data_IF_905564317113
#
_entry.id   IF_905564317113
#
_cell.length_a   1.000
_cell.length_b   1.000
_cell.length_c   1.000
_cell.angle_alpha   90.00
_cell.angle_beta   90.00
_cell.angle_gamma   90.00
#
_symmetry.space_group_name_H-M   'P 1'
#
loop_
_entity.id
_entity.type
_entity.pdbx_description
1 polymer ?
#
# COMPACT_ATOMS: atom_id res chain seq x y z
N UNK A 1 16.79 11.84 -11.22
CA UNK A 1 15.55 11.52 -9.94
C UNK A 1 14.70 11.19 -10.57
N UNK A 2 13.51 10.24 -9.99
CA UNK A 2 12.12 10.68 -10.73
C UNK A 2 11.84 11.64 -9.60
N UNK A 3 10.65 12.11 -9.96
CA UNK A 3 10.00 13.33 -9.69
C UNK A 3 8.46 13.26 -9.45
N UNK A 4 7.97 13.70 -8.52
CA UNK A 4 6.18 13.75 -8.53
C UNK A 4 5.71 14.49 -9.02
N UNK A 5 4.55 14.12 -9.39
CA UNK A 5 4.05 15.68 -10.37
C UNK A 5 2.55 15.40 -10.49
N UNK A 6 1.77 16.43 -10.53
CA UNK A 6 0.46 16.43 -10.47
C UNK A 6 -0.22 17.38 -10.64
N UNK A 7 -1.89 17.09 -11.13
CA UNK A 7 -2.73 18.02 -11.04
C UNK A 7 -4.12 17.66 -10.25
N UNK A 8 -5.29 18.77 -10.83
CA UNK A 8 -6.00 18.76 -9.94
C UNK A 8 -7.01 17.16 -10.32
N UNK A 9 -6.99 16.27 -11.35
CA UNK A 9 -7.57 14.99 -11.22
C UNK A 9 -6.26 13.97 -10.52
N UNK A 10 -5.11 14.09 -10.13
CA UNK A 10 -4.37 12.78 -9.77
C UNK A 10 -2.61 13.66 -9.26
N UNK A 11 -2.28 12.66 -8.88
CA UNK A 11 -0.35 12.47 -8.60
C UNK A 11 -0.28 11.42 -9.86
N UNK A 12 0.61 11.71 -10.04
CA UNK A 12 1.15 10.98 -11.15
C UNK A 12 3.32 10.90 -10.91
N UNK A 13 4.14 9.94 -11.47
CA UNK A 13 4.96 9.78 -11.45
C UNK A 13 6.00 10.43 -12.87
N UNK A 14 6.69 11.11 -12.48
CA UNK A 14 7.82 11.53 -14.03
C UNK A 14 8.82 10.36 -13.91
N UNK A 15 9.08 10.36 -15.05
CA UNK A 15 10.55 8.96 -15.62
C UNK A 15 11.27 9.37 -16.77
N UNK A 16 10.56 11.25 -16.91
CA UNK A 16 11.92 11.81 -17.67
C UNK A 16 13.26 11.92 -17.43
N UNK A 17 13.52 12.11 -16.30
CA UNK A 17 14.48 12.49 -15.31
C UNK A 17 15.11 11.14 -14.57
N UNK A 18 14.62 10.40 -14.56
CA UNK A 18 14.41 8.89 -14.21
C UNK A 18 16.47 8.59 -13.75
N UNK A 19 16.73 7.73 -12.99
CA UNK A 19 17.82 7.49 -12.63
C UNK A 19 18.06 6.21 -12.29
N UNK A 20 19.29 5.14 -13.02
CA UNK A 20 19.49 3.67 -12.50
C UNK A 20 19.36 3.61 -11.14
N UNK A 21 19.08 2.90 -10.08
CA UNK A 21 18.75 2.87 -9.00
C UNK A 21 17.62 3.80 -8.17
N UNK A 22 16.97 4.23 -8.92
CA UNK A 22 15.57 4.78 -8.40
C UNK A 22 14.86 4.35 -8.26
N UNK A 23 13.98 4.64 -7.09
CA UNK A 23 13.20 3.12 -6.46
C UNK A 23 11.86 4.16 -6.25
N UNK A 24 10.62 3.89 -6.40
CA UNK A 24 9.40 3.73 -5.99
C UNK A 24 8.19 2.41 -6.00
N UNK A 25 7.38 2.79 -5.76
CA UNK A 25 6.05 1.83 -5.29
C UNK A 25 4.83 1.92 -6.32
N UNK A 26 4.59 0.88 -7.06
CA UNK A 26 3.55 1.02 -7.50
C UNK A 26 2.44 0.64 -6.19
N UNK A 27 1.08 1.12 -6.90
CA UNK A 27 -0.30 0.27 -6.55
C UNK A 27 -1.30 -0.11 -6.92
N UNK A 28 -1.60 -1.10 -6.79
CA UNK A 28 -2.46 -1.76 -7.95
C UNK A 28 -4.02 -1.76 -7.16
N UNK A 29 -5.11 -1.20 -7.92
CA UNK A 29 -6.59 -0.97 -6.94
C UNK A 29 -7.01 -1.75 -8.18
N UNK A 30 -8.44 -2.62 -7.13
CA UNK A 30 -9.33 -3.22 -7.51
C UNK A 30 -10.03 -2.82 -8.62
N UNK A 31 -10.33 -2.70 -9.89
CA UNK A 31 -11.11 -2.45 -10.80
C UNK A 31 -12.41 -2.11 -10.25
N UNK A 32 -12.70 -0.53 -10.66
CA UNK A 32 -14.30 0.34 -10.11
C UNK A 32 -14.48 0.53 -8.28
N UNK A 33 -13.12 0.29 -7.84
CA UNK A 33 -12.96 0.12 -6.24
C UNK A 33 -11.88 0.86 -6.01
N UNK A 34 -12.14 1.69 -4.88
CA UNK A 34 -11.28 2.52 -3.91
C UNK A 34 -10.28 1.79 -3.06
N UNK A 35 -10.12 0.47 -3.42
CA UNK A 35 -10.02 -0.80 -2.68
C UNK A 35 -8.37 -1.22 -3.31
N UNK A 36 -7.42 -0.87 -2.35
CA UNK A 36 -5.88 -1.64 -2.76
C UNK A 36 -5.98 -2.45 -2.97
N UNK A 37 -5.66 -3.26 -3.92
CA UNK A 37 -5.47 -4.62 -4.49
C UNK A 37 -3.92 -5.18 -3.48
N UNK A 38 -2.64 -4.45 -4.02
CA UNK A 38 -1.96 -4.76 -3.94
C UNK A 38 -0.54 -3.38 -4.08
N UNK A 39 0.47 -3.62 -3.21
CA UNK A 39 1.48 -2.45 -3.13
C UNK A 39 2.80 -3.14 -3.70
N UNK A 40 3.29 -2.56 -4.48
CA UNK A 40 4.86 -3.05 -5.07
C UNK A 40 6.29 -1.94 -5.02
N UNK A 41 7.57 -2.68 -4.58
CA UNK A 41 8.30 -1.73 -4.72
C UNK A 41 9.16 -2.29 -6.54
N UNK A 42 9.90 -1.45 -6.92
CA UNK A 42 10.47 -1.22 -8.12
C UNK A 42 11.53 -0.38 -8.03
N UNK A 43 12.57 -0.75 -8.75
CA UNK A 43 13.93 0.06 -8.95
C UNK A 43 14.43 0.17 -10.40
N UNK A 44 14.33 1.00 -10.65
CA UNK A 44 14.85 1.75 -12.48
C UNK A 44 16.11 0.70 -12.76
N UNK A 45 16.31 0.24 -13.35
CA UNK A 45 17.56 -1.06 -14.03
C UNK A 45 18.37 -0.24 -15.05
N UNK A 46 17.69 0.27 -16.26
CA UNK A 46 17.85 0.43 -17.36
C UNK A 46 16.67 1.63 -18.06
N UNK A 47 17.57 2.41 -18.41
CA UNK A 47 16.85 3.44 -19.42
C UNK A 47 17.48 3.84 -20.57
N UNK A 48 16.68 3.57 -21.51
CA UNK A 48 16.76 3.74 -23.04
C UNK A 48 16.18 5.18 -23.23
N UNK A 49 16.45 5.59 -24.56
CA UNK A 49 15.81 7.13 -25.02
C UNK A 49 14.67 7.16 -25.07
N UNK A 50 13.42 6.60 -25.17
CA UNK A 50 12.16 6.17 -24.74
C UNK A 50 11.25 4.89 -23.80
N UNK A 51 12.36 4.58 -23.56
CA UNK A 51 11.42 3.61 -22.01
C UNK A 51 12.54 3.58 -21.04
N UNK A 52 11.37 3.03 -20.03
CA UNK A 52 12.71 2.75 -18.74
C UNK A 52 12.26 1.46 -18.56
N UNK A 53 13.15 0.74 -17.92
CA UNK A 53 12.63 -0.65 -17.03
C UNK A 53 13.25 -0.47 -15.75
N UNK A 54 12.35 -1.38 -15.43
CA UNK A 54 12.04 -1.34 -14.10
C UNK A 54 12.42 -2.57 -13.34
N UNK A 55 12.50 -3.26 -11.84
CA UNK A 55 12.49 -4.40 -11.65
C UNK A 55 11.84 -4.27 -10.45
N UNK A 56 11.09 -5.48 -9.80
CA UNK A 56 10.61 -5.47 -8.44
C UNK A 56 11.22 -6.74 -7.76
N UNK A 57 11.75 -6.63 -6.75
CA UNK A 57 11.98 -8.24 -6.06
C UNK A 57 10.98 -9.16 -5.92
N UNK A 58 9.79 -8.99 -6.33
CA UNK A 58 8.81 -10.27 -6.21
C UNK A 58 8.19 -10.02 -7.68
N UNK A 59 8.03 -10.26 -8.87
CA UNK A 59 6.58 -10.52 -9.84
C UNK A 59 7.58 -10.20 -11.08
N UNK A 60 6.63 -9.39 -11.88
CA UNK A 60 7.09 -9.48 -13.64
C UNK A 60 8.00 -7.82 -13.94
N UNK A 61 8.71 -7.44 -14.21
CA UNK A 61 9.58 -6.46 -14.40
C UNK A 61 8.23 -5.28 -15.24
N UNK A 62 9.10 -3.97 -15.02
CA UNK A 62 7.73 -3.13 -15.84
C UNK A 62 8.83 -2.42 -16.90
N UNK A 63 8.57 -1.89 -18.16
CA UNK A 63 8.60 -1.13 -19.27
C UNK A 63 7.81 -0.26 -19.30
N UNK A 64 7.89 1.13 -19.19
CA UNK A 64 7.51 2.32 -19.16
C UNK A 64 8.14 3.07 -19.93
N UNK A 65 7.08 4.09 -20.29
CA UNK A 65 7.36 5.12 -21.43
C UNK A 65 8.10 6.02 -20.81
N UNK A 66 9.35 6.32 -20.96
CA UNK A 66 9.98 7.61 -20.22
C UNK A 66 9.23 9.37 -20.51
N UNK A 67 8.60 9.39 -21.82
CA UNK A 67 8.26 10.37 -22.17
C UNK A 67 6.53 10.31 -21.17
N UNK A 68 6.23 9.33 -20.51
CA UNK A 68 4.62 9.73 -19.79
C UNK A 68 4.63 9.46 -18.77
N UNK A 69 3.90 10.68 -17.96
CA UNK A 69 3.85 10.21 -15.96
C UNK A 69 3.10 8.94 -16.07
N UNK A 70 3.30 8.33 -15.00
CA UNK A 70 3.18 7.00 -14.52
C UNK A 70 1.61 7.30 -13.10
N UNK A 71 0.06 6.95 -13.82
CA UNK A 71 -0.39 6.93 -12.73
C UNK A 71 -0.08 5.76 -11.44
N UNK A 72 -0.71 5.88 -10.26
CA UNK A 72 -0.71 4.93 -9.27
C UNK A 72 1.19 4.45 -9.11
N UNK A 73 1.67 5.22 -9.64
CA UNK A 73 3.33 4.92 -9.11
C UNK A 73 3.56 6.28 -8.01
N UNK A 74 4.65 5.92 -6.89
CA UNK A 74 4.47 6.53 -5.76
C UNK A 74 5.86 6.82 -5.36
N UNK A 75 6.60 8.24 -5.06
CA UNK A 75 7.79 7.88 -4.32
C UNK A 75 7.22 7.21 -2.93
N UNK A 76 8.15 6.95 -2.06
CA UNK A 76 8.14 6.71 -0.40
C UNK A 76 7.73 7.50 0.69
N UNK A 77 8.36 9.06 0.30
CA UNK A 77 8.36 10.35 0.66
C UNK A 77 6.82 10.59 0.53
N UNK A 78 5.79 10.37 -0.39
CA UNK A 78 4.95 11.14 -0.49
C UNK A 78 3.70 10.49 0.66
N UNK A 79 3.31 11.74 1.45
CA UNK A 79 2.33 11.67 2.42
C UNK A 79 1.02 10.68 2.42
N UNK A 80 0.80 10.60 0.99
CA UNK A 80 -0.56 10.01 0.77
C UNK A 80 -0.17 7.99 0.46
N UNK A 81 0.54 8.09 -0.24
CA UNK A 81 1.68 6.89 -0.44
C UNK A 81 1.98 6.25 0.99
N UNK A 82 2.11 6.84 2.21
CA UNK A 82 2.24 6.70 3.17
C UNK A 82 1.38 5.94 3.85
N UNK A 83 0.14 6.28 3.76
CA UNK A 83 -0.64 6.44 4.52
C UNK A 83 -1.72 5.02 3.81
N UNK A 84 -1.73 4.68 2.36
CA UNK A 84 -1.87 3.76 1.54
C UNK A 84 -1.24 2.54 1.85
N UNK A 85 0.13 2.33 2.41
CA UNK A 85 0.97 1.51 2.73
C UNK A 85 0.83 1.22 4.50
N UNK A 86 0.40 2.48 5.21
CA UNK A 86 -0.23 1.88 6.41
C UNK A 86 -1.19 0.98 6.72
N UNK A 87 -2.82 1.73 5.61
CA UNK A 87 -3.82 0.98 5.64
C UNK A 87 -3.46 -0.49 5.04
N UNK A 88 -2.92 -0.90 3.89
CA UNK A 88 -2.45 -2.25 4.10
C UNK A 88 -2.14 -2.92 4.65
N UNK A 89 -0.95 -2.69 5.04
CA UNK A 89 0.14 -3.37 6.61
C UNK A 89 -1.04 -3.49 7.64
N UNK A 90 -2.28 -2.37 8.11
CA UNK A 90 -3.01 -3.30 9.04
C UNK A 90 -3.78 -4.07 8.45
N UNK A 91 -4.34 -3.34 7.13
CA UNK A 91 -5.19 -5.20 6.40
C UNK A 91 -4.86 -6.55 6.57
N UNK A 92 -3.50 -6.32 6.28
CA UNK A 92 -2.38 -7.69 6.23
C UNK A 92 -2.73 -8.50 7.68
N UNK A 93 -2.24 -7.57 8.31
CA UNK A 93 -2.18 -8.01 9.91
C UNK A 93 -3.68 -8.74 10.30
N UNK A 94 -4.78 -7.84 10.25
CA UNK A 94 -5.92 -8.00 10.45
C UNK A 94 -6.19 -9.51 9.84
N UNK A 95 -5.47 -9.62 8.74
CA UNK A 95 -6.71 -10.94 7.90
C UNK A 95 -5.58 -12.15 8.48
N UNK A 96 -4.39 -11.94 8.81
CA UNK A 96 -3.53 -12.92 9.55
C UNK A 96 -4.11 -13.55 10.99
N UNK A 97 -4.23 -12.23 11.53
CA UNK A 97 -5.16 -12.22 12.74
C UNK A 97 -6.21 -13.23 12.52
N UNK A 98 -7.28 -12.89 11.75
CA UNK A 98 -8.34 -13.92 11.50
C UNK A 98 -8.23 -15.41 11.03
N UNK A 99 -7.21 -15.26 10.20
CA UNK A 99 -6.66 -16.65 10.19
C UNK A 99 -6.12 -17.82 11.38
N UNK A 100 -5.14 -16.65 12.08
CA UNK A 100 -4.66 -17.58 13.13
C UNK A 100 -6.17 -17.75 14.30
N UNK A 101 -6.71 -16.94 14.33
CA UNK A 101 -8.02 -17.27 15.28
C UNK A 101 -8.91 -18.62 14.66
N UNK A 102 -9.20 -18.51 13.60
CA UNK A 102 -9.94 -19.29 12.47
C UNK A 102 -9.21 -20.71 12.98
N UNK A 103 -7.65 -21.04 12.61
CA UNK A 103 -7.27 -22.15 12.93
C UNK A 103 -7.02 -23.03 13.84
N UNK A 104 -6.82 -22.02 14.97
CA UNK A 104 -6.91 -22.52 16.60
C UNK A 104 -8.41 -23.09 17.10
N UNK A 105 -8.38 -23.92 17.84
CA UNK A 105 -9.51 -24.41 18.89
C UNK A 105 -9.89 -23.27 20.19
N UNK A 106 -11.03 -23.53 20.41
CA UNK A 106 -11.40 -22.87 21.25
C UNK A 106 -11.42 -22.93 22.70
N UNK A 107 -10.44 -24.38 23.37
CA UNK A 107 -9.61 -24.36 24.36
C UNK A 107 -8.44 -23.76 24.28
N UNK A 108 -7.80 -23.35 23.46
CA UNK A 108 -6.57 -22.45 22.99
C UNK A 108 -6.27 -20.66 23.43
N UNK A 109 -7.96 -20.14 23.56
CA UNK A 109 -8.14 -19.24 23.50
C UNK A 109 -7.83 -19.01 25.46
N UNK A 110 -6.30 -18.13 26.05
CA UNK A 110 -6.52 -17.92 27.01
C UNK A 110 -7.30 -16.82 27.47
N UNK A 111 -7.48 -16.71 29.05
CA UNK A 111 -8.13 -15.16 29.75
C UNK A 111 -7.65 -14.11 29.30
N UNK A 112 -6.07 -13.92 28.65
CA UNK A 112 -5.53 -12.85 28.35
C UNK A 112 -6.69 -12.57 26.94
N UNK A 113 -6.31 -13.38 25.87
CA UNK A 113 -6.59 -13.03 24.80
C UNK A 113 -8.29 -12.38 25.03
N UNK A 114 -9.16 -13.28 25.70
CA UNK A 114 -10.49 -12.74 25.87
C UNK A 114 -10.35 -11.57 26.14
N UNK A 115 -9.65 -10.97 27.92
CA UNK A 115 -10.09 -9.80 27.89
C UNK A 115 -9.01 -8.40 26.75
N UNK A 116 -8.35 -8.96 26.13
CA UNK A 116 -7.97 -8.23 25.52
C UNK A 116 -8.99 -8.03 24.42
N UNK A 117 -9.74 -9.03 23.56
CA UNK A 117 -10.57 -8.66 22.36
C UNK A 117 -12.28 -7.48 23.04
N UNK A 118 -12.18 -7.81 24.75
CA UNK A 118 -13.46 -7.42 25.16
C UNK A 118 -12.95 -6.01 25.82
N UNK A 119 -11.63 -6.11 26.23
CA UNK A 119 -11.39 -4.37 26.12
C UNK A 119 -11.27 -3.12 25.13
N UNK A 120 -10.54 -4.03 23.48
CA UNK A 120 -10.78 -3.15 22.54
C UNK A 120 -12.11 -3.12 21.64
N UNK A 121 -13.67 -4.35 22.26
CA UNK A 121 -14.53 -4.32 22.14
C UNK A 121 -15.02 -3.04 22.78
N UNK A 122 -14.86 -3.05 24.16
CA UNK A 122 -15.51 -1.31 24.89
C UNK A 122 -15.25 -0.05 24.21
N UNK A 123 -13.93 0.06 23.79
CA UNK A 123 -12.91 1.19 23.29
C UNK A 123 -13.74 1.59 22.08
N UNK A 124 -14.09 0.62 20.87
CA UNK A 124 -14.59 0.77 20.06
C UNK A 124 -15.96 0.84 19.80
N UNK A 125 -17.03 0.77 20.91
CA UNK A 125 -18.19 1.17 21.30
C UNK A 125 -18.28 2.56 21.89
N UNK A 126 -17.51 2.80 22.49
CA UNK A 126 -17.21 3.90 23.25
C UNK A 126 -17.16 5.21 22.23
N UNK A 127 -16.55 4.84 21.16
CA UNK A 127 -15.68 5.79 20.55
C UNK A 127 -17.26 6.05 19.10
N UNK A 128 -18.06 5.10 18.91
CA UNK A 128 -19.13 5.17 17.89
C UNK A 128 -19.84 6.27 18.72
N UNK A 129 -20.84 5.78 20.08
CA UNK A 129 -21.05 6.69 21.20
C UNK A 129 -20.64 8.47 21.23
N UNK A 130 -19.35 8.54 21.05
CA UNK A 130 -18.65 9.62 21.21
C UNK A 130 -19.25 10.76 19.91
N UNK A 131 -19.11 9.74 18.60
CA UNK A 131 -19.35 10.40 17.65
C UNK A 131 -20.84 10.66 16.92
N UNK A 132 -21.31 10.15 17.92
CA UNK A 132 -23.40 10.78 17.84
C UNK A 132 -23.61 11.23 18.63
N UNK A 133 -23.24 11.67 19.69
CA UNK A 133 -23.65 13.18 20.43
C UNK A 133 -23.00 14.25 20.39
#
# INVERSE_FOLDING_TARGET
MLIATGNAYGKYLDFADAEVGDRFWVVEHVPYSGTVKSVRAYSVTEINSKTVLCHAEEGKALKLKRALPQENCYLDTDPYFQNIARTMQISTQVQEVKKLVKEHEIMDFDQEVIDAVMAWQKRVSARKGAAQG
#
